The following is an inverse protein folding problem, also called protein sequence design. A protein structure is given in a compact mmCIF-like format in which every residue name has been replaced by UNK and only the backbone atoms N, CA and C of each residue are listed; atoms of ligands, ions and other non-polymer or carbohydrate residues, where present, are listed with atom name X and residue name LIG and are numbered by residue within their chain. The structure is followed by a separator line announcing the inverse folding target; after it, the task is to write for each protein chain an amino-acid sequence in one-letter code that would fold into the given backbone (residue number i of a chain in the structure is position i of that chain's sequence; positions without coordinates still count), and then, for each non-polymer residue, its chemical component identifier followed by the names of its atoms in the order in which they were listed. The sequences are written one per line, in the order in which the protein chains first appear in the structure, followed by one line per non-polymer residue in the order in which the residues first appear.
data_IF_515023632609
#
_entry.id   IF_515023632609
#
_cell.length_a   1.000
_cell.length_b   1.000
_cell.length_c   1.000
_cell.angle_alpha   90.00
_cell.angle_beta   90.00
_cell.angle_gamma   90.00
#
_symmetry.space_group_name_H-M   'P 1'
#
loop_
_entity.id
_entity.type
_entity.pdbx_description
1 polymer ?
#
# COMPACT_ATOMS: atom_id res chain seq x y z
N UNK A 1 14.37 27.82 4.15
CA UNK A 1 14.19 28.54 3.36
C UNK A 1 14.85 30.01 3.69
N UNK A 2 16.07 29.92 3.11
CA UNK A 2 17.08 31.13 3.08
C UNK A 2 16.60 32.31 2.98
N UNK A 3 16.47 33.41 3.93
CA UNK A 3 15.90 35.06 3.71
C UNK A 3 16.98 35.92 4.07
N UNK A 4 17.21 36.60 2.86
CA UNK A 4 18.08 37.83 2.85
C UNK A 4 17.47 38.89 3.33
N UNK A 5 18.25 39.35 4.48
CA UNK A 5 17.85 40.29 4.97
C UNK A 5 18.52 41.66 4.65
N UNK A 6 18.67 42.54 4.23
CA UNK A 6 19.42 43.77 3.61
C UNK A 6 19.10 44.52 4.83
N UNK A 7 20.45 45.28 5.55
CA UNK A 7 19.86 46.59 6.33
C UNK A 7 19.77 47.99 5.33
N UNK A 8 18.69 48.54 6.61
CA UNK A 8 18.23 49.73 6.07
C UNK A 8 18.66 50.69 5.28
N UNK A 9 19.84 51.01 5.27
CA UNK A 9 20.84 51.72 4.16
C UNK A 9 21.15 50.96 2.78
N UNK A 10 20.98 49.99 3.20
CA UNK A 10 21.12 49.16 1.37
C UNK A 10 19.80 48.76 0.77
N UNK A 11 18.93 49.46 1.89
CA UNK A 11 17.51 48.54 0.65
C UNK A 11 16.76 50.00 0.10
N UNK A 12 17.52 49.87 -0.95
CA UNK A 12 17.37 51.15 -2.23
C UNK A 12 16.77 50.09 -3.38
N UNK A 13 15.61 50.47 -4.29
CA UNK A 13 15.09 50.12 -5.75
C UNK A 13 15.86 49.24 -6.27
N UNK A 14 17.28 49.83 -6.32
CA UNK A 14 18.34 49.03 -7.27
C UNK A 14 18.70 47.64 -6.71
N UNK A 15 19.08 47.74 -5.44
CA UNK A 15 19.47 46.46 -4.32
C UNK A 15 18.40 45.76 -4.21
N UNK A 16 16.86 46.71 -4.22
CA UNK A 16 16.09 45.15 -4.10
C UNK A 16 16.14 44.46 -4.88
N UNK A 17 16.19 44.76 -6.62
CA UNK A 17 16.30 43.78 -7.58
C UNK A 17 17.28 42.82 -7.33
N UNK A 18 18.39 43.28 -7.10
CA UNK A 18 19.59 42.43 -6.85
C UNK A 18 19.57 41.49 -5.75
N UNK A 19 18.57 42.09 -4.23
CA UNK A 19 18.24 40.67 -3.46
C UNK A 19 17.41 39.81 -3.99
N UNK A 20 15.90 40.12 -4.71
CA UNK A 20 15.47 39.11 -5.49
C UNK A 20 15.84 38.22 -6.45
N UNK A 21 17.05 38.90 -7.14
CA UNK A 21 17.93 37.52 -8.03
C UNK A 21 18.63 36.70 -6.92
N UNK A 22 19.22 37.36 -6.07
CA UNK A 22 20.16 36.38 -4.90
C UNK A 22 19.13 35.67 -4.46
N UNK A 23 18.10 36.13 -3.56
CA UNK A 23 17.07 35.08 -3.33
C UNK A 23 16.76 33.98 -3.82
N UNK A 24 16.40 34.06 -5.42
CA UNK A 24 15.88 33.43 -5.83
C UNK A 24 17.21 32.42 -6.07
N UNK A 25 18.41 32.76 -6.88
CA UNK A 25 19.80 31.90 -6.52
C UNK A 25 20.11 30.78 -5.64
N UNK A 26 19.56 31.49 -4.28
CA UNK A 26 19.81 30.70 -2.79
C UNK A 26 18.74 29.54 -2.52
N UNK A 27 17.07 29.89 -2.99
CA UNK A 27 16.20 28.87 -3.44
C UNK A 27 16.43 27.36 -4.01
N UNK A 28 17.16 27.88 -5.35
CA UNK A 28 17.97 27.03 -6.43
C UNK A 28 18.66 26.30 -5.19
N UNK A 29 19.76 26.75 -4.83
CA UNK A 29 20.61 25.98 -4.31
C UNK A 29 20.36 25.34 -3.21
N UNK A 30 19.55 25.89 -2.06
CA UNK A 30 18.22 24.88 -1.23
C UNK A 30 17.83 23.84 -1.95
N UNK A 31 17.41 24.11 -3.23
CA UNK A 31 16.41 22.61 -3.92
C UNK A 31 17.97 21.59 -4.29
N UNK A 32 19.34 22.27 -4.72
CA UNK A 32 20.18 20.95 -4.82
C UNK A 32 20.72 20.21 -3.65
N UNK A 33 20.71 21.31 -2.55
CA UNK A 33 21.10 20.62 -1.55
C UNK A 33 20.48 19.22 -0.88
N UNK A 34 19.26 19.67 -1.19
CA UNK A 34 17.78 18.79 -0.46
C UNK A 34 17.56 17.49 -1.70
N UNK A 35 18.06 17.77 -2.91
CA UNK A 35 17.92 16.69 -3.95
C UNK A 35 18.64 15.30 -3.18
N UNK A 36 19.70 15.58 -2.58
CA UNK A 36 20.39 14.12 -2.07
C UNK A 36 19.80 13.38 -1.53
N UNK A 37 18.95 14.16 -0.03
CA UNK A 37 17.94 13.51 0.59
C UNK A 37 16.63 12.88 0.21
N UNK A 38 16.20 13.78 -1.07
CA UNK A 38 15.07 13.01 -1.36
C UNK A 38 15.28 12.07 -2.28
N UNK A 39 16.46 10.96 -2.31
CA UNK A 39 17.23 10.27 -3.10
C UNK A 39 17.16 8.64 -2.20
N UNK A 40 17.54 9.20 -0.59
CA UNK A 40 17.15 8.13 0.13
C UNK A 40 15.61 7.43 0.38
N UNK A 41 14.66 8.40 0.04
CA UNK A 41 13.71 7.52 0.42
C UNK A 41 12.93 7.04 -1.17
N UNK A 42 12.86 5.67 -0.82
CA UNK A 42 12.07 5.13 -1.85
C UNK A 42 10.84 5.22 -2.65
N UNK A 43 9.73 6.35 -1.79
CA UNK A 43 8.80 6.88 -2.85
C UNK A 43 9.42 8.33 -3.65
N UNK A 44 10.17 8.64 -3.65
CA UNK A 44 10.54 9.84 -4.23
C UNK A 44 11.91 9.98 -4.91
N UNK A 45 12.72 8.81 -4.65
CA UNK A 45 13.93 8.98 -5.58
C UNK A 45 13.80 8.04 -7.31
N UNK A 46 14.76 8.08 -7.57
CA UNK A 46 14.79 7.92 -8.71
C UNK A 46 15.08 6.46 -8.75
N UNK A 47 14.30 6.01 -10.73
CA UNK A 47 14.51 4.32 -10.33
C UNK A 47 15.74 3.56 -10.41
N UNK A 48 16.56 4.20 -10.94
CA UNK A 48 18.41 3.78 -10.76
C UNK A 48 18.81 3.66 -9.22
N UNK A 49 18.12 4.95 -8.52
CA UNK A 49 18.53 4.79 -6.71
C UNK A 49 18.23 4.05 -6.81
N UNK A 50 16.53 3.60 -6.72
CA UNK A 50 15.31 2.91 -5.94
C UNK A 50 16.41 1.33 -6.21
N UNK A 51 16.83 1.13 -7.85
CA UNK A 51 17.14 -0.20 -7.81
C UNK A 51 18.51 -0.43 -6.71
N UNK A 52 19.67 0.34 -6.45
CA UNK A 52 20.64 0.32 -5.47
C UNK A 52 20.12 0.34 -4.17
N UNK A 53 18.83 0.96 -3.74
CA UNK A 53 18.18 0.40 -2.34
C UNK A 53 17.55 -0.81 -2.33
N UNK A 54 17.13 -1.47 -3.65
CA UNK A 54 17.02 -2.39 -3.60
C UNK A 54 17.84 -3.29 -3.28
N UNK A 55 18.67 -3.28 -4.42
CA UNK A 55 19.80 -4.23 -3.99
C UNK A 55 20.45 -3.99 -2.22
N UNK A 56 20.75 -3.19 -1.68
CA UNK A 56 20.67 -2.90 -0.66
C UNK A 56 20.20 -3.72 0.74
N UNK A 57 18.47 -3.85 0.34
CA UNK A 57 17.96 -4.69 1.00
C UNK A 57 17.32 -6.24 0.57
N UNK A 58 18.42 -6.19 -0.14
CA UNK A 58 17.95 -7.83 -0.76
C UNK A 58 17.11 -7.54 -1.28
N UNK A 59 16.47 -7.04 -2.22
CA UNK A 59 15.02 -6.97 -3.14
C UNK A 59 15.30 -6.59 -4.72
N UNK A 60 15.09 -8.15 -5.24
CA UNK A 60 15.08 -7.68 -6.85
C UNK A 60 13.50 -7.73 -7.43
N UNK A 61 13.49 -7.34 -8.22
CA UNK A 61 12.57 -6.42 -8.95
C UNK A 61 12.02 -7.98 -10.15
N UNK A 62 10.62 -7.79 -9.85
CA UNK A 62 10.01 -8.98 -10.52
C UNK A 62 9.82 -9.04 -11.81
N UNK A 63 9.70 -9.70 -12.93
CA UNK A 63 8.64 -9.49 -14.31
C UNK A 63 7.52 -8.60 -14.20
N UNK A 64 7.74 -7.72 -15.26
CA UNK A 64 6.11 -7.53 -14.51
C UNK A 64 5.85 -6.61 -14.02
N UNK A 65 6.75 -6.52 -12.66
CA UNK A 65 5.79 -5.53 -11.51
C UNK A 65 5.95 -4.56 -11.83
N UNK A 66 4.44 -3.66 -11.42
CA UNK A 66 4.40 -2.37 -11.21
C UNK A 66 5.23 -1.25 -10.33
N UNK A 67 5.93 -0.32 -10.79
CA UNK A 67 6.95 0.66 -10.19
C UNK A 67 6.16 0.85 -8.35
N UNK A 68 5.01 0.98 -8.81
CA UNK A 68 4.33 1.37 -7.36
C UNK A 68 4.70 0.26 -5.95
N UNK A 69 3.95 -0.71 -6.29
CA UNK A 69 4.41 -1.87 -5.59
C UNK A 69 6.40 -2.50 -5.71
N UNK A 70 7.07 -2.33 -6.28
CA UNK A 70 8.31 -2.24 -6.32
C UNK A 70 8.84 -1.16 -5.33
N UNK A 71 8.47 0.30 -5.38
CA UNK A 71 8.42 1.61 -4.43
C UNK A 71 8.03 0.70 -2.92
N UNK A 72 7.19 0.42 -2.50
CA UNK A 72 6.32 -0.34 -1.65
C UNK A 72 7.08 -1.49 -0.88
N UNK A 73 7.96 -2.31 -1.81
CA UNK A 73 8.43 -3.69 -1.37
C UNK A 73 9.64 -2.98 -1.06
N UNK A 74 10.49 -2.06 -1.54
CA UNK A 74 11.93 -1.30 -1.07
C UNK A 74 11.57 -0.51 0.24
N UNK A 75 10.31 0.25 0.13
CA UNK A 75 10.56 0.86 1.14
C UNK A 75 10.14 0.05 2.13
N UNK A 76 9.14 -0.95 2.38
CA UNK A 76 8.82 -1.62 3.55
C UNK A 76 9.68 -2.89 3.87
N UNK A 77 10.95 -2.97 3.04
CA UNK A 77 11.96 -4.34 3.23
C UNK A 77 11.68 -4.79 4.62
N UNK A 78 12.57 -3.96 5.58
CA UNK A 78 13.05 -4.23 6.85
C UNK A 78 11.54 -4.77 7.54
N UNK A 79 10.70 -3.78 7.49
CA UNK A 79 9.50 -4.42 8.52
C UNK A 79 8.58 -5.86 7.94
N UNK A 80 8.81 -5.86 6.51
CA UNK A 80 8.81 -7.39 5.72
C UNK A 80 9.17 -8.48 6.26
N UNK A 81 10.80 -7.86 6.20
CA UNK A 81 11.49 -9.21 6.67
C UNK A 81 11.12 -9.86 8.18
N UNK A 82 10.67 -9.19 8.78
CA UNK A 82 10.86 -9.33 10.30
C UNK A 82 9.17 -9.90 10.61
N UNK A 83 8.45 -9.77 9.64
CA UNK A 83 7.00 -10.27 9.26
C UNK A 83 6.79 -11.46 8.74
N UNK A 84 7.96 -11.54 8.28
CA UNK A 84 7.73 -12.71 7.25
C UNK A 84 8.04 -13.99 8.12
N UNK A 85 7.50 -15.18 7.77
CA UNK A 85 7.15 -16.45 7.84
C UNK A 85 6.08 -16.83 9.31
N UNK A 86 5.52 -15.95 9.79
CA UNK A 86 4.05 -16.03 10.46
C UNK A 86 3.05 -15.36 9.51
N UNK A 87 1.80 -16.21 9.90
CA UNK A 87 0.35 -16.20 9.37
C UNK A 87 -0.04 -14.73 9.22
N UNK A 88 0.01 -14.14 10.82
CA UNK A 88 -0.27 -12.77 10.69
C UNK A 88 0.57 -11.52 9.69
N UNK A 89 2.19 -12.18 10.13
CA UNK A 89 3.14 -11.09 9.27
C UNK A 89 2.57 -11.39 8.25
N UNK A 90 2.47 -12.23 7.61
CA UNK A 90 2.18 -12.43 5.91
C UNK A 90 0.68 -11.32 5.52
N UNK A 91 0.04 -11.63 6.34
CA UNK A 91 -1.31 -10.41 6.16
C UNK A 91 -1.15 -9.03 6.61
N UNK A 92 -0.24 -8.78 7.69
CA UNK A 92 0.15 -7.37 7.64
C UNK A 92 1.19 -6.74 6.60
N UNK A 93 1.87 -8.21 5.80
CA UNK A 93 2.65 -7.82 4.40
C UNK A 93 1.98 -7.45 3.19
N UNK A 94 0.72 -8.62 2.94
CA UNK A 94 -0.06 -8.33 1.67
C UNK A 94 -0.50 -7.29 1.88
N UNK A 95 -1.27 -6.76 3.18
CA UNK A 95 -1.93 -4.98 3.21
C UNK A 95 -0.73 -3.97 3.25
N UNK A 96 0.05 -3.86 3.61
CA UNK A 96 1.50 -2.96 3.18
C UNK A 96 1.93 -2.74 1.66
N UNK A 97 1.32 -3.81 0.78
CA UNK A 97 1.94 -4.21 -0.25
C UNK A 97 0.65 -3.69 -1.05
N UNK A 98 -0.69 -3.36 -0.27
CA UNK A 98 -1.55 -2.98 -1.48
C UNK A 98 -2.61 -4.04 -1.95
N UNK A 99 -2.18 -5.29 -1.68
CA UNK A 99 -3.62 -6.57 -1.84
C UNK A 99 -4.71 -6.41 -1.19
N UNK A 100 -5.03 -5.45 -0.10
CA UNK A 100 -5.83 -5.10 0.78
C UNK A 100 -6.08 -6.36 1.52
N UNK A 101 -7.58 -6.75 2.07
CA UNK A 101 -7.61 -7.88 2.65
C UNK A 101 -8.01 -9.33 2.32
N UNK A 102 -7.27 -9.60 2.70
CA UNK A 102 -6.67 -11.37 2.80
C UNK A 102 -7.43 -12.02 4.25
N UNK A 103 -7.88 -13.09 4.40
CA UNK A 103 -7.91 -13.85 5.16
C UNK A 103 -7.15 -15.07 5.14
N UNK A 104 -6.57 -16.00 6.30
CA UNK A 104 -5.46 -16.93 5.94
C UNK A 104 -6.09 -17.87 6.98
N UNK A 105 -6.12 -19.24 6.45
CA UNK A 105 -7.46 -20.38 7.06
C UNK A 105 -6.17 -21.29 6.95
N UNK A 106 -5.45 -21.87 8.60
CA UNK A 106 -4.31 -22.65 8.28
C UNK A 106 -5.36 -24.02 9.21
N UNK A 107 -5.04 -25.39 8.90
CA UNK A 107 -5.14 -26.37 9.74
C UNK A 107 -6.81 -26.54 9.40
N UNK A 108 -6.75 -26.67 7.78
CA UNK A 108 -8.50 -27.21 7.95
C UNK A 108 -8.95 -28.67 8.41
N UNK A 109 -9.89 -29.05 8.79
CA UNK A 109 -10.08 -30.35 8.86
C UNK A 109 -10.00 -31.42 7.81
N UNK A 110 -10.81 -30.97 6.57
CA UNK A 110 -10.90 -31.35 5.49
C UNK A 110 -9.35 -31.34 4.25
N UNK A 111 -8.65 -30.88 5.04
CA UNK A 111 -7.10 -30.76 3.88
C UNK A 111 -6.23 -30.88 5.28
N UNK A 112 -4.83 -31.55 4.09
CA UNK A 112 -3.93 -31.77 4.70
C UNK A 112 -2.96 -30.60 5.44
N UNK A 113 -2.51 -31.06 6.27
CA UNK A 113 -1.74 -30.29 7.89
C UNK A 113 -1.02 -28.71 7.09
N UNK A 114 -0.63 -29.19 5.63
CA UNK A 114 0.36 -28.59 5.31
C UNK A 114 -0.38 -27.43 4.54
N UNK A 115 -1.73 -27.29 4.21
CA UNK A 115 -2.48 -26.57 3.26
C UNK A 115 -2.58 -25.21 3.97
N UNK A 116 -2.30 -24.07 3.29
CA UNK A 116 -2.66 -22.84 3.67
C UNK A 116 -3.43 -22.02 2.98
N UNK A 117 -5.18 -21.88 3.25
CA UNK A 117 -6.10 -21.00 2.39
C UNK A 117 -5.90 -19.79 2.30
N UNK A 118 -5.89 -19.51 1.03
CA UNK A 118 -5.71 -17.82 1.16
C UNK A 118 -6.85 -17.37 0.61
N UNK A 119 -7.61 -16.45 1.14
CA UNK A 119 -9.13 -16.15 0.47
C UNK A 119 -9.06 -14.54 0.38
N UNK A 120 -9.38 -14.71 -1.07
CA UNK A 120 -9.23 -13.02 -1.30
C UNK A 120 -10.10 -12.45 -2.54
N UNK A 121 -10.52 -11.13 -2.31
CA UNK A 121 -11.31 -10.41 -3.37
C UNK A 121 -11.31 -11.18 -4.60
N UNK A 122 -11.85 -10.95 -5.27
CA UNK A 122 -11.68 -10.91 -7.08
C UNK A 122 -10.83 -10.23 -7.63
N UNK A 123 -10.65 -8.86 -7.10
CA UNK A 123 -10.56 -7.33 -7.74
C UNK A 123 -8.75 -7.86 -7.38
N UNK A 124 -8.17 -8.46 -6.37
CA UNK A 124 -6.83 -8.37 -6.21
C UNK A 124 -6.05 -9.85 -7.24
N UNK A 125 -6.63 -10.73 -7.29
CA UNK A 125 -6.62 -11.80 -8.54
C UNK A 125 -6.72 -11.91 -9.80
N UNK A 126 -7.50 -10.54 -10.35
CA UNK A 126 -7.70 -10.74 -11.38
C UNK A 126 -6.30 -9.56 -11.95
N UNK A 127 -6.15 -8.33 -11.26
CA UNK A 127 -4.75 -7.73 -11.22
C UNK A 127 -3.64 -8.33 -11.85
N UNK A 128 -3.09 -9.49 -10.91
CA UNK A 128 -1.90 -9.62 -11.42
C UNK A 128 -1.92 -10.67 -10.17
N UNK A 129 -2.22 -12.14 -10.73
CA UNK A 129 -1.88 -13.60 -9.95
C UNK A 129 -0.66 -13.97 -10.25
N UNK A 130 -0.34 -13.74 -10.59
CA UNK A 130 1.51 -14.56 -10.87
C UNK A 130 2.77 -13.73 -10.09
N UNK A 131 1.84 -12.71 -9.66
CA UNK A 131 2.97 -11.41 -9.03
C UNK A 131 2.84 -12.09 -7.34
N UNK A 132 0.90 -12.28 -7.01
CA UNK A 132 0.47 -12.82 -5.75
C UNK A 132 1.41 -14.08 -5.51
N UNK A 133 1.41 -14.59 -6.15
CA UNK A 133 2.08 -16.24 -5.94
C UNK A 133 3.28 -15.62 -5.63
N UNK A 134 4.49 -14.96 -6.26
CA UNK A 134 5.55 -14.67 -6.04
C UNK A 134 5.84 -14.33 -4.80
N UNK A 135 5.20 -13.18 -4.29
CA UNK A 135 5.20 -12.30 -3.28
C UNK A 135 5.10 -13.24 -1.71
N UNK A 136 3.91 -14.37 -2.19
CA UNK A 136 3.62 -15.42 -1.01
C UNK A 136 4.91 -16.41 -0.74
N UNK A 137 5.25 -17.17 -2.00
CA UNK A 137 6.31 -17.35 -1.90
C UNK A 137 7.82 -16.90 -0.95
N UNK A 138 7.74 -15.81 -1.57
CA UNK A 138 9.12 -14.78 -0.56
C UNK A 138 8.94 -14.92 0.36
N UNK A 139 7.61 -14.46 1.08
CA UNK A 139 6.63 -13.81 2.33
C UNK A 139 6.31 -15.45 3.13
N UNK A 140 6.04 -16.04 2.93
CA UNK A 140 5.25 -17.31 3.13
C UNK A 140 5.74 -18.03 4.28
N UNK A 141 5.75 -19.08 4.46
CA UNK A 141 6.15 -20.05 4.79
C UNK A 141 6.94 -20.90 4.03
N UNK A 142 7.76 -21.34 4.16
CA UNK A 142 8.70 -22.34 3.08
C UNK A 142 8.11 -23.70 3.22
N UNK A 143 7.44 -24.41 3.96
CA UNK A 143 7.00 -25.70 3.94
C UNK A 143 5.69 -25.90 4.07
N UNK A 144 4.88 -24.86 3.25
CA UNK A 144 3.94 -24.71 3.29
C UNK A 144 2.93 -24.82 1.62
N UNK A 145 2.25 -25.21 1.62
CA UNK A 145 1.13 -25.21 0.31
C UNK A 145 0.34 -24.10 0.12
N UNK A 146 0.23 -23.31 -0.32
CA UNK A 146 -0.58 -22.38 -0.77
C UNK A 146 -2.14 -22.03 -1.82
N UNK A 147 -2.99 -22.65 -1.21
CA UNK A 147 -4.07 -22.47 -2.22
C UNK A 147 -5.08 -21.02 -2.16
N UNK A 148 -5.69 -21.11 -3.03
CA UNK A 148 -6.27 -19.25 -3.29
C UNK A 148 -7.61 -19.92 -3.66
N UNK A 149 -8.79 -19.09 -3.01
CA UNK A 149 -10.31 -18.81 -2.76
C UNK A 149 -10.29 -17.11 -2.90
N UNK A 150 -11.12 -17.00 -4.34
CA UNK A 150 -11.85 -15.99 -4.60
C UNK A 150 -13.15 -15.52 -3.64
N UNK A 151 -13.44 -14.76 -3.13
CA UNK A 151 -14.10 -13.84 -2.30
C UNK A 151 -15.35 -13.13 -3.50
N UNK A 152 -16.06 -13.44 -3.74
CA UNK A 152 -17.25 -12.44 -4.63
C UNK A 152 -18.11 -12.05 -3.78
N UNK A 153 -17.64 -10.85 -3.07
CA UNK A 153 -19.21 -10.41 -2.17
C UNK A 153 -20.10 -10.01 -3.27
N UNK A 154 -21.68 -10.67 -2.89
CA UNK A 154 -23.01 -10.50 -3.36
C UNK A 154 -23.92 -10.07 -2.59
N UNK A 155 -24.15 -8.98 -2.74
CA UNK A 155 -25.51 -7.83 -2.16
C UNK A 155 -26.58 -8.78 -2.26
N UNK A 156 -27.17 -9.59 -1.38
CA UNK A 156 -28.52 -9.55 -1.34
C UNK A 156 -29.58 -8.77 -0.32
N UNK A 157 -30.19 -8.48 -1.27
CA UNK A 157 -31.84 -7.44 -0.37
C UNK A 157 -32.26 -8.58 0.08
N UNK A 158 -33.02 -9.07 0.87
CA UNK A 158 -33.92 -9.88 1.30
C UNK A 158 -35.05 -8.70 1.38
N UNK A 159 -35.74 -8.56 1.09
CA UNK A 159 -37.41 -7.90 1.33
C UNK A 159 -38.18 -8.58 1.82
N UNK A 160 -38.28 -8.70 3.26
CA UNK A 160 -39.14 -9.63 3.69
C UNK A 160 -41.13 -8.66 3.78
N UNK A 161 -41.53 -8.91 3.06
CA UNK A 161 -43.29 -8.04 2.84
C UNK A 161 -43.88 -9.04 4.16
N UNK A 162 -44.59 -8.53 5.26
CA UNK A 162 -45.27 -8.93 6.56
C UNK A 162 -46.75 -8.61 5.64
N UNK A 163 -47.43 -9.08 5.35
CA UNK A 163 -48.69 -8.97 4.89
C UNK A 163 -50.05 -9.26 5.97
N UNK A 164 -49.67 -8.55 6.87
CA UNK A 164 -50.51 -8.81 8.08
C UNK A 164 -52.02 -8.32 7.88
N UNK A 165 -52.99 -9.01 7.12
CA UNK A 165 -54.44 -8.61 7.45
C UNK A 165 -54.92 -9.31 8.50
N UNK A 166 -54.72 -8.29 9.38
CA UNK A 166 -55.73 -8.20 10.78
C UNK A 166 -56.86 -7.25 10.25
N UNK A 167 -58.07 -8.04 10.12
CA UNK A 167 -59.25 -7.86 9.68
C UNK A 167 -60.26 -7.89 11.21
N UNK A 168 -60.00 -6.55 11.88
CA UNK A 168 -60.99 -6.69 13.17
C UNK A 168 -62.59 -6.09 12.69
N UNK A 169 -63.54 -7.46 12.64
CA UNK A 169 -65.01 -7.26 12.16
C UNK A 169 -65.46 -6.70 13.36
N UNK A 170 -66.07 -5.33 13.71
CA UNK A 170 -66.44 -4.99 14.83
C UNK A 170 -68.11 -5.01 14.81
N UNK A 171 -68.61 -5.84 15.06
CA UNK A 171 -69.59 -5.95 15.62
C UNK A 171 -70.41 -5.09 16.25
N UNK A 172 -71.62 -4.19 15.59
CA UNK A 172 -72.17 -3.95 16.61
C UNK A 172 -73.85 -4.24 16.53
N UNK A 173 -74.16 -4.58 18.01
CA UNK A 173 -74.97 -5.06 18.66
C UNK A 173 -76.49 -4.03 18.77
N UNK A 174 -77.44 -3.62 18.21
CA UNK A 174 -78.61 -2.67 18.77
C UNK A 174 -78.92 -3.29 20.55
#
# INVERSE_FOLDING_TARGET
MIKLNLPFWLDGPQLAKLKAAAQSWWENVEGWLQWPLLQMDADTCHLTVLDLLAWQRDISRFKDEPESLYRLRVKFAFINAVDAGSTAGLKRILQRLGVGYVEIDERMPDRDWDVVMLRLSDSQLSQNPELLRVLIQQYGRTCRRYDFVTLTPVSLRLGAADFNDDQQTLIASL
#
